data_IF_464304278412
#
_entry.id   IF_464304278412
#
_cell.length_a   1.000
_cell.length_b   1.000
_cell.length_c   1.000
_cell.angle_alpha   90.00
_cell.angle_beta   90.00
_cell.angle_gamma   90.00
#
_symmetry.space_group_name_H-M   'P 1'
#
loop_
_entity.id
_entity.type
_entity.pdbx_description
1 polymer ?
#
# COMPACT_ATOMS: atom_id res chain seq x y z
N UNK A 1 -5.26 7.74 -13.49
CA UNK A 1 -5.04 6.66 -12.58
C UNK A 1 -6.44 6.13 -11.93
N UNK A 2 -7.04 5.31 -11.82
CA UNK A 2 -8.25 5.40 -11.22
C UNK A 2 -8.06 5.34 -9.46
N UNK A 3 -8.69 6.05 -8.47
CA UNK A 3 -9.00 6.09 -7.55
C UNK A 3 -9.15 4.83 -6.69
N UNK A 4 -8.52 4.94 -5.33
CA UNK A 4 -9.11 3.60 -4.46
C UNK A 4 -10.14 3.53 -4.09
N UNK A 5 -10.37 1.95 -4.23
CA UNK A 5 -12.48 1.74 -3.03
C UNK A 5 -11.86 1.77 -1.48
N UNK A 6 -10.33 1.65 -0.83
CA UNK A 6 -10.24 1.76 0.23
C UNK A 6 -8.76 2.27 1.02
N UNK A 7 -8.57 2.75 1.57
CA UNK A 7 -7.20 3.20 1.93
C UNK A 7 -7.22 2.78 3.12
N UNK A 8 -5.93 1.85 3.23
CA UNK A 8 -5.25 1.54 4.73
C UNK A 8 -3.61 2.01 5.40
N UNK A 9 -4.01 2.41 6.78
CA UNK A 9 -2.71 3.29 7.42
C UNK A 9 -2.76 2.81 8.49
N UNK A 10 -1.27 2.72 8.44
CA UNK A 10 -0.43 2.61 9.90
C UNK A 10 -0.97 3.79 10.54
N UNK A 11 -1.18 3.79 11.82
CA UNK A 11 -1.94 4.71 12.69
C UNK A 11 -0.49 5.79 13.61
N UNK A 12 1.05 5.50 12.82
CA UNK A 12 1.75 6.47 13.06
C UNK A 12 2.22 7.84 12.24
N UNK A 13 1.89 8.63 12.96
CA UNK A 13 1.80 9.87 12.68
C UNK A 13 2.29 10.62 11.85
N UNK A 14 3.12 10.10 10.88
CA UNK A 14 3.67 10.97 9.76
C UNK A 14 3.12 9.90 8.72
N UNK A 15 2.89 8.68 9.01
CA UNK A 15 1.99 7.70 7.61
C UNK A 15 0.69 8.35 7.71
N UNK A 16 0.14 8.26 8.65
CA UNK A 16 -1.70 8.79 8.52
C UNK A 16 -1.42 10.16 8.60
N UNK A 17 -1.26 11.17 8.60
CA UNK A 17 -0.67 12.66 7.68
C UNK A 17 -0.69 12.36 6.01
N UNK A 18 0.47 11.39 6.13
CA UNK A 18 0.18 11.47 4.21
C UNK A 18 -1.13 10.51 3.73
N UNK A 19 -1.35 9.85 4.19
CA UNK A 19 -2.97 9.09 3.87
C UNK A 19 -3.69 9.77 4.11
N UNK A 20 -4.03 10.80 5.07
CA UNK A 20 -4.89 12.02 4.74
C UNK A 20 -4.78 12.98 3.79
N UNK A 21 -3.63 13.54 3.32
CA UNK A 21 -3.38 14.08 2.03
C UNK A 21 -3.79 13.49 1.13
N UNK A 22 -3.41 12.61 0.54
CA UNK A 22 -4.01 11.51 -0.56
C UNK A 22 -5.57 11.75 0.03
N UNK A 23 -6.57 11.40 0.87
CA UNK A 23 -7.69 11.02 0.84
C UNK A 23 -8.45 12.48 0.48
N UNK A 24 -7.64 13.62 1.16
CA UNK A 24 -8.43 14.41 0.75
C UNK A 24 -8.24 14.91 -1.23
N UNK A 25 -6.77 14.89 -1.10
CA UNK A 25 -7.04 14.86 -3.00
C UNK A 25 -7.76 14.06 -3.76
N UNK A 26 -8.19 12.56 -3.17
CA UNK A 26 -9.13 12.16 -4.28
C UNK A 26 -10.36 12.23 -3.60
N UNK A 27 -10.60 13.19 -2.87
CA UNK A 27 -12.62 13.08 -2.67
C UNK A 27 -12.72 12.32 -1.31
N UNK A 28 -11.71 11.59 -0.45
CA UNK A 28 -11.98 10.70 0.21
C UNK A 28 -12.19 11.03 1.49
N UNK A 29 -13.12 10.54 2.68
CA UNK A 29 -13.25 11.22 3.59
C UNK A 29 -12.12 10.89 4.46
N UNK A 30 -11.95 11.76 5.51
CA UNK A 30 -10.92 11.30 7.03
C UNK A 30 -11.14 9.89 7.81
N UNK A 31 -12.27 9.91 7.21
CA UNK A 31 -13.28 8.72 8.47
C UNK A 31 -13.57 7.68 7.84
N UNK A 32 -12.93 7.67 6.53
CA UNK A 32 -13.04 6.65 5.81
C UNK A 32 -12.01 5.86 5.67
N UNK A 33 -10.75 6.27 5.70
CA UNK A 33 -9.66 6.05 5.78
C UNK A 33 -9.20 4.91 6.76
N UNK A 34 -9.04 3.31 6.60
CA UNK A 34 -8.97 2.65 7.39
C UNK A 34 -7.97 2.10 8.46
N UNK A 35 -7.79 2.43 9.64
CA UNK A 35 -6.59 3.01 10.20
C UNK A 35 -6.37 1.83 11.46
N UNK A 36 -5.29 0.50 10.81
CA UNK A 36 -4.78 -0.58 11.68
C UNK A 36 -4.14 -0.67 12.51
N UNK A 37 -4.37 -0.38 14.02
CA UNK A 37 -3.17 0.05 14.86
C UNK A 37 -2.27 -1.24 15.16
N UNK A 38 -2.50 -2.53 14.50
CA UNK A 38 -1.58 -3.73 14.93
C UNK A 38 0.03 -3.64 13.61
N UNK A 39 -0.17 -2.82 12.48
CA UNK A 39 0.66 -1.77 11.55
C UNK A 39 1.55 -1.06 12.23
N UNK A 40 1.01 -0.49 13.43
CA UNK A 40 2.23 0.21 14.16
C UNK A 40 4.15 -0.39 14.15
N UNK A 41 4.77 -0.69 13.82
CA UNK A 41 6.35 -0.87 14.05
C UNK A 41 5.95 -2.41 14.06
N UNK A 42 5.13 -2.72 12.57
CA UNK A 42 5.30 -4.07 12.38
C UNK A 42 6.09 -4.81 11.41
N UNK A 43 5.78 -5.92 10.60
CA UNK A 43 6.67 -6.75 9.58
C UNK A 43 5.94 -6.91 8.49
N UNK A 44 6.51 -7.44 7.37
CA UNK A 44 5.42 -7.60 6.22
C UNK A 44 4.57 -8.59 6.70
N UNK A 45 4.62 -9.55 7.07
CA UNK A 45 3.86 -10.88 6.87
C UNK A 45 2.67 -10.04 8.16
N UNK A 46 2.89 -8.88 9.14
CA UNK A 46 1.55 -8.39 9.47
C UNK A 46 0.36 -7.63 8.16
N UNK A 47 1.38 -6.66 7.31
CA UNK A 47 0.78 -6.40 6.52
C UNK A 47 -0.32 -7.48 5.30
N UNK A 48 0.52 -8.42 5.38
CA UNK A 48 -0.08 -9.20 4.14
C UNK A 48 -1.36 -9.77 5.17
N UNK A 49 -1.32 -10.01 6.68
CA UNK A 49 -2.41 -10.70 7.11
C UNK A 49 -3.41 -9.67 6.94
N UNK A 50 -2.97 -8.16 7.41
CA UNK A 50 -4.84 -7.42 7.25
C UNK A 50 -4.97 -7.61 5.61
N UNK A 51 -4.21 -6.86 4.73
CA UNK A 51 -4.86 -7.37 3.17
C UNK A 51 -5.45 -8.55 2.92
N UNK A 52 -5.03 -9.80 3.63
CA UNK A 52 -5.88 -10.43 3.27
C UNK A 52 -7.36 -10.38 4.19
N UNK A 53 -7.40 -9.77 4.59
CA UNK A 53 -8.69 -9.84 5.43
C UNK A 53 -9.68 -8.69 5.20
N UNK A 54 -9.54 -7.40 3.66
CA UNK A 54 -10.01 -6.84 3.40
C UNK A 54 -11.00 -7.49 2.35
N UNK A 55 -12.21 -6.62 2.69
CA UNK A 55 -13.37 -7.45 1.63
C UNK A 55 -13.09 -7.45 0.47
N UNK A 56 -13.98 -8.36 -0.22
CA UNK A 56 -13.67 -8.95 -1.97
C UNK A 56 -14.71 -7.41 -2.46
N UNK A 57 -15.06 -6.76 -2.09
CA UNK A 57 -15.66 -5.41 -2.34
C UNK A 57 -14.78 -4.50 -2.78
N UNK A 58 -13.43 -4.93 -2.15
CA UNK A 58 -12.57 -3.65 -2.70
C UNK A 58 -11.70 -4.31 -3.41
N UNK A 59 -11.73 -3.41 -4.65
CA UNK A 59 -11.16 -4.07 -5.64
C UNK A 59 -9.38 -2.90 -5.89
N UNK A 60 -9.52 -1.99 -5.57
CA UNK A 60 -8.38 -1.08 -5.20
C UNK A 60 -8.21 -0.81 -3.51
N UNK A 61 -6.71 -1.07 -3.66
CA UNK A 61 -6.44 -1.04 -2.27
C UNK A 61 -5.28 -0.20 -2.44
N UNK A 62 -5.37 1.13 -1.20
CA UNK A 62 -4.14 1.94 -1.02
C UNK A 62 -3.47 1.69 0.27
N UNK A 63 -2.05 1.37 0.19
CA UNK A 63 -1.41 1.00 1.46
C UNK A 63 -0.56 1.99 1.74
N UNK A 64 -0.67 2.67 3.31
CA UNK A 64 0.01 3.95 3.77
C UNK A 64 1.21 3.15 5.17
N UNK A 65 2.40 2.87 4.79
CA UNK A 65 2.91 3.03 6.05
C UNK A 65 4.74 3.40 5.85
N UNK A 66 5.39 2.58 6.95
CA UNK A 66 7.13 3.48 6.49
C UNK A 66 8.07 2.67 5.96
N UNK A 67 9.15 2.28 5.53
CA UNK A 67 10.06 2.61 4.80
C UNK A 67 10.78 1.58 6.17
N UNK A 68 11.57 0.68 6.16
CA UNK A 68 11.61 -0.17 5.08
C UNK A 68 10.56 -1.09 4.45
N UNK A 69 9.53 -1.03 6.03
CA UNK A 69 8.74 -2.61 5.68
C UNK A 69 7.92 -2.03 3.93
N UNK A 70 7.27 -0.98 3.87
CA UNK A 70 6.63 -0.60 2.44
C UNK A 70 7.58 -1.18 1.16
N UNK A 71 8.89 -0.90 1.57
CA UNK A 71 9.78 -1.37 0.26
C UNK A 71 10.32 -3.08 0.56
N UNK A 72 10.06 -3.65 1.92
CA UNK A 72 10.33 -5.06 1.41
C UNK A 72 8.60 -5.77 0.80
N UNK A 73 7.44 -5.31 1.75
CA UNK A 73 5.93 -5.38 1.22
C UNK A 73 6.29 -5.85 -0.90
N UNK A 74 6.37 -4.42 -1.14
CA UNK A 74 6.48 -4.09 -2.20
C UNK A 74 7.32 -5.51 -3.03
N UNK A 75 8.58 -5.24 -2.36
CA UNK A 75 9.60 -6.23 -3.55
C UNK A 75 8.89 -8.14 -2.98
N UNK A 76 8.20 -8.23 -1.86
CA UNK A 76 7.33 -9.33 -1.52
C UNK A 76 6.40 -9.69 -2.13
N UNK A 77 5.71 -8.46 -3.24
CA UNK A 77 4.20 -8.64 -3.70
C UNK A 77 4.43 -8.93 -5.64
N UNK A 78 5.61 -8.42 -5.63
CA UNK A 78 5.83 -8.28 -7.45
C UNK A 78 7.59 -9.02 -7.87
N UNK A 79 7.47 -9.36 -8.44
CA UNK A 79 8.69 -10.20 -8.98
C UNK A 79 9.78 -9.17 -9.96
N UNK A 80 8.88 -8.56 -10.83
CA UNK A 80 9.25 -7.75 -11.91
C UNK A 80 10.64 -6.87 -11.74
N UNK A 81 10.76 -6.28 -10.66
CA UNK A 81 11.41 -4.72 -10.12
C UNK A 81 11.75 -5.20 -8.72
N UNK A 82 12.93 -5.51 -8.53
CA UNK A 82 12.77 -4.94 -7.12
C UNK A 82 13.44 -3.73 -6.78
N UNK A 83 13.26 -3.40 -5.87
CA UNK A 83 13.78 -1.87 -5.03
C UNK A 83 14.94 -1.66 -3.83
N UNK A 84 15.67 -0.87 -4.44
CA UNK A 84 16.40 -0.90 -2.98
C UNK A 84 15.68 -0.29 -1.73
N UNK A 85 15.34 0.98 -2.23
CA UNK A 85 14.48 1.72 -1.12
C UNK A 85 13.62 2.74 -2.49
N UNK A 86 11.81 2.77 -1.71
CA UNK A 86 11.16 3.54 -2.36
C UNK A 86 11.17 4.97 -1.62
N UNK A 87 11.58 5.54 -2.11
CA UNK A 87 11.18 7.38 -1.86
C UNK A 87 10.72 7.67 -1.22
N UNK A 88 10.25 8.69 -0.28
CA UNK A 88 9.16 9.32 0.36
C UNK A 88 8.24 9.61 -0.71
N UNK A 89 6.78 9.20 -0.41
CA UNK A 89 5.85 9.82 -1.68
C UNK A 89 5.60 9.14 -2.85
N UNK A 90 6.81 8.39 -2.93
CA UNK A 90 7.33 7.13 -3.70
C UNK A 90 5.60 6.54 -3.96
N UNK A 91 4.93 5.96 -5.13
CA UNK A 91 3.26 5.05 -5.55
C UNK A 91 4.08 4.17 -6.36
N UNK A 92 3.96 3.28 -6.14
CA UNK A 92 3.70 1.76 -6.49
C UNK A 92 2.81 1.07 -6.78
N UNK A 93 2.49 0.48 -7.98
CA UNK A 93 0.73 0.03 -8.33
C UNK A 93 1.55 -1.51 -8.53
N UNK A 94 0.75 -2.33 -8.16
CA UNK A 94 0.51 -3.75 -8.48
C UNK A 94 -0.45 -4.91 -8.39
N UNK A 95 -0.85 -5.04 -9.93
CA UNK A 95 -2.09 -5.61 -10.06
C UNK A 95 -2.06 -7.11 -9.95
N UNK A 96 -2.44 -7.57 -9.44
CA UNK A 96 -3.24 -9.22 -9.28
C UNK A 96 -4.46 -10.11 -9.82
N UNK A 97 -4.43 -10.64 -9.86
CA UNK A 97 -4.99 -11.59 -11.41
C UNK A 97 -5.52 -13.06 -10.00
N UNK A 98 -6.43 -12.52 -8.69
CA UNK A 98 -7.03 -13.20 -7.97
C UNK A 98 -8.19 -12.13 -7.74
N UNK A 99 -9.12 -13.35 -7.28
CA UNK A 99 -10.53 -12.63 -6.54
C UNK A 99 -10.72 -12.51 -5.23
N UNK A 100 -9.98 -12.88 -3.98
CA UNK A 100 -9.86 -12.84 -3.25
C UNK A 100 -8.89 -12.70 -2.19
N UNK A 101 -8.99 -11.42 -1.39
CA UNK A 101 -7.62 -10.96 -1.23
C UNK A 101 -6.83 -12.06 0.01
N UNK A 102 -7.55 -12.88 0.23
CA UNK A 102 -7.25 -13.96 0.92
C UNK A 102 -5.82 -14.86 0.14
N UNK A 103 -5.77 -14.65 -1.47
CA UNK A 103 -4.87 -15.65 -1.86
C UNK A 103 -3.83 -14.56 -1.79
N UNK A 104 -3.78 -13.43 -1.24
CA UNK A 104 -2.33 -12.79 -0.96
C UNK A 104 -1.43 -13.46 -0.29
N UNK A 105 -2.02 -14.17 0.82
CA UNK A 105 -1.13 -15.19 1.43
C UNK A 105 -0.04 -16.19 0.95
N UNK A 106 -1.05 -16.83 -0.04
CA UNK A 106 -1.01 -17.96 -1.12
C UNK A 106 0.17 -17.39 -2.65
N UNK A 107 -0.43 -16.28 -3.19
CA UNK A 107 0.10 -16.19 -4.74
C UNK A 107 0.68 -14.60 -4.34
N UNK A 108 1.90 -14.33 -3.96
CA UNK A 108 2.55 -13.28 -4.26
C UNK A 108 3.30 -12.99 -5.88
N UNK A 109 2.64 -12.84 -6.35
CA UNK A 109 2.81 -12.69 -7.68
C UNK A 109 2.09 -11.74 -8.72
N UNK A 110 2.35 -10.66 -8.20
CA UNK A 110 1.84 -9.05 -8.42
C UNK A 110 2.25 -8.93 -9.73
N UNK A 111 1.69 -8.44 -10.42
CA UNK A 111 2.50 -7.96 -11.63
C UNK A 111 2.84 -5.82 -11.29
N UNK A 112 4.11 -5.34 -11.54
CA UNK A 112 3.98 -3.72 -11.62
C UNK A 112 3.80 -3.21 -12.64
N UNK A 113 2.68 -2.27 -12.37
CA UNK A 113 2.09 -1.40 -13.54
C UNK A 113 2.37 -0.21 -13.37
N UNK A 114 2.84 0.27 -12.73
CA UNK A 114 3.34 1.87 -12.24
C UNK A 114 3.96 2.12 -10.96
N UNK A 115 5.36 2.77 -11.29
CA UNK A 115 5.85 3.21 -10.49
C UNK A 115 6.47 4.97 -10.72
N UNK A 116 5.88 5.60 -9.65
CA UNK A 116 6.70 7.54 -9.71
C UNK A 116 6.89 7.91 -8.66
N UNK A 117 7.96 8.41 -8.93
CA UNK A 117 8.93 8.82 -7.25
C UNK A 117 9.07 10.37 -8.22
N UNK A 118 8.64 11.21 -6.77
CA UNK A 118 9.06 12.68 -6.79
C UNK A 118 9.97 13.25 -7.66
N UNK A 119 10.18 14.10 -8.48
CA UNK A 119 10.73 14.92 -9.41
C UNK A 119 12.31 15.50 -7.95
N UNK A 120 11.59 15.21 -6.79
CA UNK A 120 13.02 15.98 -5.71
C UNK A 120 14.01 14.87 -5.29
N UNK A 121 13.40 14.13 -5.52
CA UNK A 121 14.63 13.14 -5.33
C UNK A 121 15.64 12.44 -7.06
N UNK A 122 15.34 13.28 -7.60
CA UNK A 122 16.29 13.22 -8.60
C UNK A 122 17.43 13.78 -8.94
N UNK A 123 18.04 14.62 -7.69
CA UNK A 123 19.42 15.16 -7.76
C UNK A 123 20.76 14.18 -7.55
#
# INVERSE_FOLDING_TARGET
MPLPDLMLSSPATLVLNTAFIFARTFGIKEKDVLIEDELYESDVKTYLKIISQISNKTNRLMVFGHNPILTNLTNELNKDLQFENIPTCGIIKIGFEFNDWKEILNKQEGKLQLSKFPKSFKQ
#
